data_IF_746053032316
#
_entry.id   IF_746053032316
#
_cell.length_a   1.000
_cell.length_b   1.000
_cell.length_c   1.000
_cell.angle_alpha   90.00
_cell.angle_beta   90.00
_cell.angle_gamma   90.00
#
_symmetry.space_group_name_H-M   'P 1'
#
loop_
_entity.id
_entity.type
_entity.pdbx_description
1 polymer ?
#
# COMPACT_ATOMS: atom_id res chain seq x y z
N UNK A 1 -6.60 -8.50 -11.07
CA UNK A 1 -7.05 -7.05 -11.35
C UNK A 1 -8.17 -6.26 -10.13
N UNK A 2 -8.73 -7.50 -9.28
CA UNK A 2 -9.71 -7.36 -8.15
C UNK A 2 -9.19 -5.83 -7.06
N UNK A 3 -7.30 -6.37 -6.68
CA UNK A 3 -7.29 -5.76 -5.55
C UNK A 3 -6.67 -4.26 -6.49
N UNK A 4 -6.25 -4.17 -7.50
CA UNK A 4 -5.82 -3.16 -8.21
C UNK A 4 -6.95 -1.74 -8.20
N UNK A 5 -7.94 -2.50 -8.99
CA UNK A 5 -9.17 -1.91 -9.49
C UNK A 5 -10.57 -1.84 -8.03
N UNK A 6 -10.06 -2.24 -6.78
CA UNK A 6 -10.62 -2.44 -5.84
C UNK A 6 -12.46 -3.27 -6.18
N UNK A 7 -12.14 -3.96 -7.22
CA UNK A 7 -13.45 -4.21 -8.11
C UNK A 7 -13.85 -6.18 -7.17
N UNK A 8 -14.87 -5.48 -6.08
CA UNK A 8 -15.26 -6.62 -5.39
C UNK A 8 -16.28 -7.87 -6.12
N UNK A 9 -17.09 -7.09 -7.28
CA UNK A 9 -17.21 -8.20 -8.39
C UNK A 9 -16.05 -8.92 -9.04
N UNK A 10 -14.83 -8.76 -9.64
CA UNK A 10 -13.90 -9.56 -9.40
C UNK A 10 -13.47 -11.15 -8.43
N UNK A 11 -14.27 -10.98 -7.15
CA UNK A 11 -13.57 -12.03 -6.65
C UNK A 11 -13.75 -13.08 -7.03
N UNK A 12 -14.96 -13.50 -7.60
CA UNK A 12 -15.39 -15.03 -7.99
C UNK A 12 -14.66 -15.66 -8.82
N UNK A 13 -13.71 -14.59 -9.52
CA UNK A 13 -12.40 -15.27 -10.46
C UNK A 13 -11.14 -15.42 -9.96
N UNK A 14 -10.93 -15.38 -8.39
CA UNK A 14 -9.67 -15.52 -7.85
C UNK A 14 -9.91 -16.66 -7.31
N UNK A 15 -8.78 -17.76 -6.94
CA UNK A 15 -8.51 -18.67 -6.69
C UNK A 15 -8.87 -18.29 -4.90
N UNK A 16 -9.56 -19.46 -4.13
CA UNK A 16 -10.37 -19.48 -3.00
C UNK A 16 -9.24 -18.56 -1.76
N UNK A 17 -8.15 -19.27 -1.42
CA UNK A 17 -7.26 -18.15 -0.91
C UNK A 17 -7.13 -16.84 -0.87
N UNK A 18 -7.10 -16.61 -2.32
CA UNK A 18 -6.91 -15.19 -2.60
C UNK A 18 -8.62 -14.29 -2.35
N UNK A 19 -9.43 -14.69 -2.43
CA UNK A 19 -11.09 -14.16 -1.99
C UNK A 19 -10.51 -14.17 -0.43
N UNK A 20 -10.39 -14.81 0.60
CA UNK A 20 -10.50 -14.85 2.09
C UNK A 20 -9.31 -13.55 2.10
N UNK A 21 -7.93 -13.49 1.43
CA UNK A 21 -7.42 -12.26 1.51
C UNK A 21 -7.86 -10.93 1.35
N UNK A 22 -8.46 -10.73 0.18
CA UNK A 22 -9.16 -9.65 -0.51
C UNK A 22 -10.24 -9.65 0.38
N UNK A 23 -11.28 -10.06 0.83
CA UNK A 23 -12.37 -9.90 2.07
C UNK A 23 -11.67 -9.17 3.32
N UNK A 24 -10.62 -10.31 3.57
CA UNK A 24 -9.76 -9.16 4.97
C UNK A 24 -9.46 -8.50 5.17
N UNK A 25 -9.13 -7.64 3.41
CA UNK A 25 -8.45 -6.73 3.28
C UNK A 25 -9.35 -5.43 3.42
N UNK A 26 -10.39 -5.85 2.62
CA UNK A 26 -11.60 -4.99 1.99
C UNK A 26 -12.23 -4.63 3.87
N UNK A 27 -12.12 -5.55 4.54
CA UNK A 27 -13.14 -5.58 5.60
C UNK A 27 -12.59 -4.50 6.59
N UNK A 28 -11.43 -4.89 6.96
CA UNK A 28 -10.33 -4.05 7.71
C UNK A 28 -10.12 -2.58 7.37
N UNK A 29 -9.86 -2.16 5.71
CA UNK A 29 -10.10 -1.04 5.30
C UNK A 29 -10.96 -0.15 5.56
N UNK A 30 -12.29 -0.71 5.53
CA UNK A 30 -13.45 -0.22 6.03
C UNK A 30 -13.92 -0.03 7.26
N UNK A 31 -13.50 -0.74 8.25
CA UNK A 31 -13.36 -0.68 9.51
C UNK A 31 -12.64 0.54 9.85
N UNK A 32 -11.43 1.06 9.49
CA UNK A 32 -10.53 1.66 9.92
C UNK A 32 -10.69 3.16 9.50
N UNK A 33 -11.15 3.41 8.06
CA UNK A 33 -11.86 4.42 7.16
C UNK A 33 -13.55 5.02 8.44
N UNK A 34 -13.99 3.89 8.63
CA UNK A 34 -14.89 4.05 9.63
C UNK A 34 -14.91 4.85 11.39
N UNK A 35 -13.50 4.33 11.14
CA UNK A 35 -13.13 4.96 12.65
C UNK A 35 -12.59 5.96 12.90
N UNK A 36 -11.67 6.88 11.89
CA UNK A 36 -11.53 7.48 11.54
C UNK A 36 -12.42 8.79 11.28
N UNK A 37 -13.24 8.52 10.29
CA UNK A 37 -14.71 9.14 10.16
C UNK A 37 -15.41 9.69 11.36
N UNK A 38 -15.62 8.62 12.50
CA UNK A 38 -16.19 9.04 13.90
C UNK A 38 -15.17 9.98 14.67
N UNK A 39 -14.06 10.13 14.24
CA UNK A 39 -13.14 10.62 15.66
C UNK A 39 -13.18 12.29 14.63
N UNK A 40 -12.90 11.78 13.50
CA UNK A 40 -12.11 13.29 12.62
C UNK A 40 -13.02 13.90 11.65
N UNK A 41 -13.95 12.98 11.51
CA UNK A 41 -14.91 13.22 10.19
C UNK A 41 -14.22 13.84 9.01
N UNK A 42 -13.28 12.95 8.26
CA UNK A 42 -12.73 12.79 7.26
C UNK A 42 -12.71 12.00 6.79
N UNK A 43 -12.75 11.33 5.18
CA UNK A 43 -13.28 10.13 4.80
C UNK A 43 -12.18 10.14 3.85
N UNK A 44 -11.27 8.76 4.28
CA UNK A 44 -10.00 8.77 4.18
C UNK A 44 -9.78 7.27 3.30
N UNK A 45 -11.10 6.66 2.49
CA UNK A 45 -11.18 5.43 2.20
C UNK A 45 -10.57 4.66 0.97
N UNK A 46 -11.11 6.01 0.13
CA UNK A 46 -9.87 6.34 -1.31
C UNK A 46 -8.68 6.20 -0.91
N UNK A 47 -8.22 6.99 -0.26
CA UNK A 47 -6.70 6.68 0.36
C UNK A 47 -6.05 5.51 0.80
N UNK A 48 -6.65 4.74 1.45
CA UNK A 48 -6.94 3.66 2.23
C UNK A 48 -6.77 2.73 0.89
N UNK A 49 -7.63 2.68 -0.37
CA UNK A 49 -7.25 1.72 -0.97
C UNK A 49 -6.38 1.82 -2.24
N UNK A 50 -6.04 3.37 -2.71
CA UNK A 50 -5.29 3.54 -3.38
C UNK A 50 -3.75 2.86 -3.14
N UNK A 51 -3.58 3.00 -2.04
CA UNK A 51 -2.08 2.41 -0.94
C UNK A 51 -2.14 1.08 -1.01
N UNK A 52 -2.82 0.40 -0.84
CA UNK A 52 -2.97 -0.99 -1.27
C UNK A 52 -2.98 -1.94 -2.58
N UNK A 53 -3.49 -0.73 -3.67
CA UNK A 53 -3.65 -1.01 -5.09
C UNK A 53 -2.28 -0.59 -5.56
N UNK A 54 -1.89 0.45 -5.11
CA UNK A 54 0.21 0.57 -5.61
C UNK A 54 1.03 -0.69 -5.15
N UNK A 55 0.64 -0.90 -3.73
CA UNK A 55 1.58 -1.96 -3.02
C UNK A 55 1.18 -3.43 -3.46
N UNK A 56 0.11 -3.80 -4.75
CA UNK A 56 -0.59 -4.82 -5.18
C UNK A 56 0.21 -4.63 -6.55
N UNK A 57 0.13 -3.48 -7.41
CA UNK A 57 0.86 -3.20 -9.00
C UNK A 57 2.51 -3.42 -8.18
N UNK A 58 2.98 -3.23 -7.51
CA UNK A 58 4.45 -3.34 -7.23
C UNK A 58 5.16 -4.13 -7.03
N UNK A 59 4.30 -5.16 -6.34
CA UNK A 59 4.90 -6.60 -6.29
C UNK A 59 4.11 -7.47 -7.06
N UNK A 60 3.35 -7.05 -8.21
CA UNK A 60 3.34 -7.58 -9.79
C UNK A 60 4.21 -7.40 -10.52
N UNK A 61 4.94 -6.54 -10.29
CA UNK A 61 5.85 -5.66 -11.34
C UNK A 61 7.27 -6.90 -11.03
N UNK A 62 7.29 -6.41 -9.90
CA UNK A 62 8.06 -7.51 -9.45
C UNK A 62 8.11 -9.33 -9.80
N UNK A 63 7.03 -9.66 -9.74
CA UNK A 63 6.67 -10.84 -10.02
C UNK A 63 6.75 -10.95 -11.53
N UNK A 64 6.30 -10.01 -12.82
CA UNK A 64 6.79 -10.39 -13.85
C UNK A 64 8.24 -10.17 -13.96
N UNK A 65 9.18 -9.30 -13.80
CA UNK A 65 10.40 -9.43 -13.71
C UNK A 65 10.98 -10.62 -13.51
N UNK A 66 10.27 -11.43 -12.66
CA UNK A 66 11.30 -12.60 -11.61
C UNK A 66 10.85 -13.76 -12.98
N UNK A 67 8.86 -13.76 -13.50
CA UNK A 67 9.12 -15.18 -14.31
C UNK A 67 9.41 -14.46 -15.18
N UNK A 68 9.44 -13.57 -15.94
CA UNK A 68 10.17 -13.23 -17.69
C UNK A 68 11.60 -13.16 -17.70
N UNK A 69 12.15 -13.64 -16.78
CA UNK A 69 13.84 -13.93 -16.49
C UNK A 69 14.30 -11.96 -16.99
N UNK A 70 13.98 -10.80 -16.41
CA UNK A 70 13.93 -9.36 -17.01
C UNK A 70 14.93 -9.05 -15.86
N UNK A 71 16.05 -8.36 -16.39
CA UNK A 71 17.25 -7.89 -15.53
C UNK A 71 16.86 -6.60 -15.71
N UNK A 72 16.41 -6.11 -14.17
CA UNK A 72 15.99 -4.99 -13.82
C UNK A 72 17.57 -3.83 -13.20
N UNK A 73 17.40 -3.03 -13.19
CA UNK A 73 18.47 -2.12 -13.26
C UNK A 73 18.38 -1.95 -11.94
N UNK A 74 19.48 -1.30 -10.74
CA UNK A 74 19.12 -1.36 -9.56
C UNK A 74 18.08 -0.05 -9.26
N UNK A 75 18.36 1.02 -10.08
CA UNK A 75 17.68 2.27 -10.11
C UNK A 75 16.04 1.76 -10.49
N UNK A 76 15.69 1.00 -11.15
CA UNK A 76 14.28 0.37 -11.46
C UNK A 76 13.96 -0.41 -10.53
N UNK A 77 14.52 -1.29 -10.13
CA UNK A 77 14.24 -2.47 -8.68
C UNK A 77 14.11 -1.32 -7.88
N UNK A 78 15.06 0.00 -7.09
CA UNK A 78 14.79 0.66 -5.60
C UNK A 78 13.64 1.31 -5.90
N UNK A 79 13.31 2.18 -6.78
CA UNK A 79 12.00 3.09 -7.42
C UNK A 79 10.56 1.82 -7.04
N UNK A 80 10.45 0.85 -7.81
CA UNK A 80 9.27 -0.57 -7.39
C UNK A 80 9.50 -0.62 -5.78
N UNK A 81 10.66 -1.29 -5.44
CA UNK A 81 10.94 -1.57 -4.20
C UNK A 81 10.58 -0.44 -2.94
N UNK A 82 10.87 0.92 -2.79
CA UNK A 82 10.33 1.98 -2.35
C UNK A 82 8.59 1.45 -1.73
N UNK A 83 7.74 0.91 -2.58
CA UNK A 83 6.56 0.74 -2.44
C UNK A 83 6.35 -0.72 -2.22
N UNK A 84 6.88 -1.68 -2.59
CA UNK A 84 6.74 -3.44 -2.56
C UNK A 84 7.12 -3.61 -1.31
N UNK A 85 7.80 -2.63 -0.28
CA UNK A 85 8.67 -2.98 1.15
C UNK A 85 7.37 -2.50 2.27
N UNK A 86 6.23 -1.89 1.55
CA UNK A 86 5.01 -1.60 2.24
C UNK A 86 5.14 -0.28 3.49
N UNK A 87 6.16 -0.12 3.50
CA UNK A 87 6.72 1.09 4.55
C UNK A 87 5.97 2.25 4.11
N UNK A 88 5.19 2.42 2.93
CA UNK A 88 4.41 3.93 3.05
C UNK A 88 3.15 3.53 3.94
N UNK A 89 2.92 1.96 3.53
CA UNK A 89 1.43 1.61 4.05
C UNK A 89 1.51 1.34 5.35
N UNK A 90 2.51 0.92 5.83
CA UNK A 90 2.67 0.55 7.14
C UNK A 90 2.84 2.09 8.10
N UNK A 91 3.89 3.52 7.79
CA UNK A 91 3.51 4.58 7.36
C UNK A 91 2.31 5.30 7.79
N UNK A 92 1.59 5.23 7.33
CA UNK A 92 -0.16 5.29 6.66
C UNK A 92 -0.74 5.01 7.74
N UNK A 93 -0.68 4.03 8.18
CA UNK A 93 -1.66 3.24 8.98
C UNK A 93 -1.25 3.76 11.01
N UNK A 94 0.03 4.11 10.69
CA UNK A 94 0.61 4.78 12.09
C UNK A 94 0.13 6.42 12.35
N UNK A 95 0.16 6.78 11.19
CA UNK A 95 -0.31 8.60 11.15
C UNK A 95 -1.62 8.66 11.77
N UNK A 96 -2.15 7.68 10.46
CA UNK A 96 -3.48 8.09 11.03
C UNK A 96 -4.15 8.24 12.10
N UNK A 97 -3.93 7.38 13.04
CA UNK A 97 -4.59 7.47 14.78
C UNK A 97 -3.75 8.33 15.49
N UNK A 98 -2.39 8.10 14.95
CA UNK A 98 -1.31 9.63 16.14
C UNK A 98 -1.56 10.49 15.74
N UNK A 99 -2.27 11.15 14.68
CA UNK A 99 -2.31 12.37 14.73
C UNK A 99 -3.52 12.98 14.94
N UNK A 100 -3.78 13.99 15.83
CA UNK A 100 -5.08 14.64 16.09
C UNK A 100 -5.26 16.14 16.10
N UNK A 101 -6.01 17.23 15.41
CA UNK A 101 -6.44 17.00 14.18
C UNK A 101 -5.82 16.20 13.02
N UNK A 102 -6.02 14.92 12.10
CA UNK A 102 -5.91 14.41 10.73
C UNK A 102 -6.19 16.34 9.93
N UNK A 103 -4.97 16.08 9.47
CA UNK A 103 -5.18 18.02 8.39
C UNK A 103 -5.37 17.31 7.03
N UNK A 104 -6.68 17.45 6.41
CA UNK A 104 -6.65 16.80 4.82
C UNK A 104 -5.46 17.09 4.08
N UNK A 105 -4.74 18.30 3.96
CA UNK A 105 -3.41 18.39 3.77
C UNK A 105 -2.23 17.68 4.00
N UNK A 106 -2.08 16.87 4.80
CA UNK A 106 -1.38 16.14 4.98
C UNK A 106 -1.71 14.64 4.73
N UNK A 107 -2.93 14.51 4.24
CA UNK A 107 -3.01 12.98 3.37
C UNK A 107 -2.80 13.50 2.06
N UNK A 108 -3.42 14.56 1.33
CA UNK A 108 -3.25 14.93 -0.02
C UNK A 108 -1.13 14.71 0.10
N UNK A 109 -0.51 15.21 0.88
CA UNK A 109 0.94 15.16 0.68
C UNK A 109 1.02 13.67 0.94
N UNK A 110 0.28 12.90 1.28
CA UNK A 110 0.80 11.33 1.53
C UNK A 110 0.30 10.94 0.48
N UNK A 111 -0.41 10.67 -0.45
CA UNK A 111 -0.84 10.19 -2.26
C UNK A 111 0.15 10.75 -2.49
N UNK A 112 1.35 11.03 -2.46
CA UNK A 112 2.40 11.81 -3.47
C UNK A 112 3.59 11.03 -2.74
N UNK A 113 3.64 9.98 -1.94
CA UNK A 113 4.97 9.92 -1.40
C UNK A 113 5.53 10.44 -0.16
N UNK A 114 5.61 11.56 0.82
CA UNK A 114 6.86 12.31 0.60
C UNK A 114 7.85 11.96 1.04
N UNK A 115 9.11 12.93 0.53
CA UNK A 115 10.43 12.70 0.28
C UNK A 115 10.91 11.54 1.86
N UNK A 116 10.55 11.77 3.19
CA UNK A 116 10.98 10.66 3.79
C UNK A 116 10.65 9.41 4.18
N UNK A 117 9.67 9.31 3.49
CA UNK A 117 8.62 8.09 3.24
C UNK A 117 9.08 7.82 2.61
N UNK A 118 9.68 7.96 0.99
CA UNK A 118 10.56 7.22 0.24
C UNK A 118 12.10 7.00 0.89
N UNK A 119 12.92 7.75 1.60
CA UNK A 119 13.76 7.60 2.37
C UNK A 119 13.84 6.39 2.91
N UNK A 120 12.79 6.26 4.11
CA UNK A 120 12.60 4.89 5.03
C UNK A 120 12.12 4.01 4.20
N UNK A 121 11.54 3.98 3.04
CA UNK A 121 11.29 2.47 2.09
C UNK A 121 12.89 2.33 1.54
N UNK A 122 13.59 3.24 1.26
CA UNK A 122 15.05 2.36 1.10
C UNK A 122 15.85 2.18 1.90
N UNK A 123 15.51 2.57 3.03
CA UNK A 123 16.41 1.93 4.39
C UNK A 123 16.16 0.66 4.85
N UNK A 124 14.18 0.29 4.99
CA UNK A 124 13.83 -0.86 4.96
C UNK A 124 14.23 -2.28 4.08
N UNK A 125 14.36 -1.34 2.58
CA UNK A 125 14.73 -2.69 1.81
C UNK A 125 16.16 -2.65 1.76
N UNK A 126 17.28 -1.62 2.27
CA UNK A 126 18.19 -2.32 2.37
C UNK A 126 18.76 -2.94 3.29
N UNK A 127 18.06 -2.96 4.19
CA UNK A 127 18.23 -3.53 5.61
C UNK A 127 17.92 -5.56 5.59
N UNK A 128 16.46 -5.16 4.60
CA UNK A 128 15.84 -6.29 4.17
C UNK A 128 16.89 -6.95 3.60
N UNK A 129 17.10 -6.42 2.17
CA UNK A 129 18.14 -7.07 1.39
C UNK A 129 19.54 -7.40 2.06
N UNK A 130 19.93 -6.84 2.88
CA UNK A 130 21.23 -7.93 3.95
C UNK A 130 20.60 -9.01 5.11
N UNK A 131 19.59 -9.03 4.84
CA UNK A 131 19.14 -10.36 6.09
C UNK A 131 19.17 -9.80 7.15
N UNK A 132 18.96 -8.46 7.61
CA UNK A 132 18.62 -7.57 8.99
C UNK A 132 16.91 -7.26 8.98
#
# INVERSE_FOLDING_TARGET
MCYIRWDVHGIDHLPDYMKLCFLVLHNTMNQIAFDVFKVERIHIIKFLKNMWADLCKAHLREAKWYYSGYKVSLEEYVENACISIAAPVALAHVHVPATNPIREAAMKSMDKYPEVVQLSAILFRLADGLGI
#
